data_IF_442237142688
#
_entry.id   IF_442237142688
#
_cell.length_a   1.000
_cell.length_b   1.000
_cell.length_c   1.000
_cell.angle_alpha   90.00
_cell.angle_beta   90.00
_cell.angle_gamma   90.00
#
_symmetry.space_group_name_H-M   'P 1'
#
loop_
_entity.id
_entity.type
_entity.pdbx_description
1 polymer ?
#
# COMPACT_ATOMS: atom_id res chain seq x y z
N UNK A 1 47.35 33.47 -10.79
CA UNK A 1 46.38 32.77 -11.30
C UNK A 1 45.23 32.21 -10.63
N UNK A 2 44.21 32.53 -11.13
CA UNK A 2 42.93 32.41 -10.27
C UNK A 2 42.54 31.25 -11.71
N UNK A 3 41.96 30.01 -10.47
CA UNK A 3 40.82 29.16 -11.02
C UNK A 3 40.22 29.23 -10.11
N UNK A 4 39.33 29.65 -10.94
CA UNK A 4 37.60 29.65 -10.04
C UNK A 4 36.67 28.41 -9.55
N UNK A 5 37.20 28.33 -8.72
CA UNK A 5 35.20 27.52 -7.76
C UNK A 5 33.89 27.26 -8.57
N UNK A 6 33.98 26.59 -9.58
CA UNK A 6 32.81 26.51 -10.43
C UNK A 6 31.55 26.47 -9.34
N UNK A 7 31.04 27.42 -8.73
CA UNK A 7 29.57 27.13 -7.92
C UNK A 7 28.64 26.42 -8.97
N UNK A 8 27.71 25.19 -8.73
CA UNK A 8 27.10 25.03 -9.25
C UNK A 8 25.62 25.39 -8.69
N UNK A 9 25.47 26.63 -9.39
CA UNK A 9 23.56 27.11 -8.84
C UNK A 9 22.68 27.16 -9.85
N UNK A 10 21.38 26.88 -9.60
CA UNK A 10 20.49 27.77 -9.59
C UNK A 10 19.02 26.46 -10.34
N UNK A 11 19.30 25.37 -11.08
CA UNK A 11 17.99 24.85 -11.95
C UNK A 11 17.61 24.25 -10.53
N UNK A 12 18.65 22.95 -9.73
CA UNK A 12 18.13 22.00 -8.91
C UNK A 12 17.85 22.77 -7.49
N UNK A 13 17.88 24.39 -7.18
CA UNK A 13 17.05 24.89 -6.36
C UNK A 13 15.96 25.40 -6.59
N UNK A 14 15.88 25.77 -7.87
CA UNK A 14 14.93 26.09 -8.67
C UNK A 14 13.47 24.92 -8.25
N UNK A 15 14.17 23.51 -8.99
CA UNK A 15 13.29 22.57 -9.25
C UNK A 15 12.52 22.34 -7.50
N UNK A 16 13.65 22.22 -6.79
CA UNK A 16 13.65 22.01 -4.90
C UNK A 16 12.26 22.94 -4.14
N UNK A 17 12.36 24.40 -4.72
CA UNK A 17 11.34 24.78 -4.57
C UNK A 17 9.90 25.11 -5.24
N UNK A 18 9.79 24.58 -6.51
CA UNK A 18 8.71 24.37 -7.19
C UNK A 18 7.75 23.27 -6.21
N UNK A 19 8.52 22.60 -6.13
CA UNK A 19 8.50 20.86 -5.65
C UNK A 19 7.46 21.25 -3.92
N UNK A 20 8.09 22.11 -2.94
CA UNK A 20 7.71 23.23 -2.07
C UNK A 20 6.63 23.59 -1.74
N UNK A 21 6.52 24.41 -3.11
CA UNK A 21 5.08 25.31 -3.18
C UNK A 21 3.85 24.15 -3.88
N UNK A 22 4.17 23.29 -4.63
CA UNK A 22 2.68 22.65 -5.31
C UNK A 22 2.67 21.87 -3.83
N UNK A 23 3.73 20.92 -2.88
CA UNK A 23 3.03 20.31 -1.89
C UNK A 23 2.26 21.41 -0.79
N UNK A 24 2.70 22.43 -0.75
CA UNK A 24 1.88 23.08 0.00
C UNK A 24 0.59 23.56 -0.86
N UNK A 25 0.69 23.90 -1.83
CA UNK A 25 -1.02 24.29 -2.53
C UNK A 25 -1.99 23.01 -2.40
N UNK A 26 -1.04 21.52 -2.95
CA UNK A 26 -2.06 20.31 -2.57
C UNK A 26 -2.43 20.69 -1.22
N UNK A 27 -1.60 20.42 -0.02
CA UNK A 27 -2.14 20.23 1.27
C UNK A 27 -2.81 21.16 1.57
N UNK A 28 -2.95 22.40 1.19
CA UNK A 28 -4.30 23.33 1.56
C UNK A 28 -5.09 23.39 0.79
N UNK A 29 -5.11 22.86 -0.25
CA UNK A 29 -6.22 22.37 -1.11
C UNK A 29 -7.03 20.84 -0.21
N UNK A 30 -6.57 20.38 0.06
CA UNK A 30 -6.99 19.12 0.95
C UNK A 30 -7.63 19.48 2.28
N UNK A 31 -7.28 20.11 2.47
CA UNK A 31 -7.84 21.19 4.18
C UNK A 31 -8.96 22.19 3.67
N UNK A 32 -9.13 22.70 2.31
CA UNK A 32 -9.78 23.80 2.53
C UNK A 32 -10.89 23.85 1.33
N UNK A 33 -10.74 22.43 -0.11
CA UNK A 33 -11.83 22.14 -0.84
C UNK A 33 -12.64 21.26 -0.15
N UNK A 34 -14.06 21.71 -0.68
CA UNK A 34 -15.41 20.26 -0.38
C UNK A 34 -15.28 19.18 -1.48
N UNK A 35 -15.28 18.21 -0.67
CA UNK A 35 -14.85 16.85 -1.67
C UNK A 35 -13.52 16.53 -2.34
N UNK A 36 -12.64 17.21 -2.12
CA UNK A 36 -11.59 17.08 -3.56
C UNK A 36 -11.71 15.89 -4.27
N UNK A 37 -11.47 14.59 -3.94
CA UNK A 37 -11.40 13.68 -4.73
C UNK A 37 -12.30 13.39 -5.84
N UNK A 38 -13.81 14.48 -5.95
CA UNK A 38 -14.55 14.72 -6.90
C UNK A 38 -13.95 15.03 -8.02
N UNK A 39 -13.07 16.23 -7.90
CA UNK A 39 -12.45 17.10 -8.83
C UNK A 39 -11.13 16.45 -9.17
N UNK A 40 -10.65 15.31 -9.01
CA UNK A 40 -9.23 14.18 -9.79
C UNK A 40 -8.79 14.55 -11.13
N UNK A 41 -10.24 14.86 -11.79
CA UNK A 41 -10.03 14.68 -13.35
C UNK A 41 -9.41 15.88 -13.74
N UNK A 42 -8.99 17.12 -12.93
CA UNK A 42 -8.68 18.30 -13.36
C UNK A 42 -7.19 18.07 -12.51
N UNK A 43 -6.90 17.16 -11.93
CA UNK A 43 -5.59 17.09 -11.33
C UNK A 43 -4.86 16.78 -12.84
N UNK A 44 -3.47 17.46 -13.28
CA UNK A 44 -2.82 17.26 -14.19
C UNK A 44 -1.82 16.36 -14.32
N UNK A 45 -1.67 15.26 -15.12
CA UNK A 45 -1.35 14.68 -15.12
C UNK A 45 0.66 14.66 -15.37
N UNK A 46 1.19 15.80 -15.31
CA UNK A 46 2.74 15.73 -14.75
C UNK A 46 2.72 15.96 -13.41
N UNK A 47 1.75 16.24 -12.55
CA UNK A 47 1.68 16.51 -11.20
C UNK A 47 1.17 15.47 -10.53
N UNK A 48 0.36 14.26 -11.38
CA UNK A 48 -0.17 13.21 -10.60
C UNK A 48 0.80 11.60 -9.51
N UNK A 49 2.05 11.74 -9.69
CA UNK A 49 2.56 10.85 -8.96
C UNK A 49 3.09 11.78 -7.85
N UNK A 50 3.21 12.70 -7.49
CA UNK A 50 3.34 14.10 -6.57
C UNK A 50 2.81 14.13 -5.63
N UNK A 51 1.36 14.14 -6.32
CA UNK A 51 0.13 14.18 -5.62
C UNK A 51 -0.33 12.95 -4.80
N UNK A 52 -0.06 11.68 -5.26
CA UNK A 52 -0.26 10.70 -4.85
C UNK A 52 0.57 10.50 -3.95
N UNK A 53 1.56 10.72 -3.92
CA UNK A 53 2.79 10.92 -2.50
C UNK A 53 2.59 11.29 -1.43
N UNK A 54 2.07 12.56 -1.86
CA UNK A 54 1.70 13.70 -0.20
C UNK A 54 0.61 12.98 -0.02
N UNK A 55 -0.52 12.39 -0.90
CA UNK A 55 -1.41 11.88 0.16
C UNK A 55 -1.27 11.02 1.06
N UNK A 56 -0.70 10.01 0.25
CA UNK A 56 0.20 9.14 1.37
C UNK A 56 0.99 9.49 2.54
N UNK A 57 1.76 10.56 2.39
CA UNK A 57 2.06 11.43 3.59
C UNK A 57 1.70 11.50 4.50
N UNK A 58 0.65 12.28 4.02
CA UNK A 58 -0.43 12.51 5.14
C UNK A 58 -0.91 11.50 5.38
N UNK A 59 -1.48 11.11 4.81
CA UNK A 59 -2.00 9.62 5.57
C UNK A 59 -1.32 9.04 6.65
N UNK A 60 0.34 8.92 6.29
CA UNK A 60 1.16 8.32 7.07
C UNK A 60 0.60 9.03 8.47
N UNK A 61 0.81 10.59 8.61
CA UNK A 61 0.81 10.94 10.07
C UNK A 61 -0.38 11.60 10.16
N UNK A 62 -1.79 11.27 9.43
CA UNK A 62 -2.97 11.73 10.43
C UNK A 62 -3.77 10.65 11.06
N UNK A 63 -4.85 10.97 11.53
CA UNK A 63 -5.17 9.99 12.52
C UNK A 63 -6.50 9.17 11.96
N UNK A 64 -6.19 7.61 11.68
CA UNK A 64 -7.65 7.20 11.16
C UNK A 64 -8.52 7.24 11.97
N UNK A 65 -9.67 7.64 10.80
CA UNK A 65 -11.21 7.65 11.13
C UNK A 65 -11.28 9.14 11.44
N UNK A 66 -10.37 10.26 11.38
CA UNK A 66 -10.64 11.60 11.36
C UNK A 66 -10.82 12.32 9.66
N UNK A 67 -11.43 13.46 9.82
CA UNK A 67 -12.24 13.96 8.72
C UNK A 67 -11.12 13.97 7.26
N UNK A 68 -10.07 14.79 7.96
CA UNK A 68 -8.84 14.98 6.63
C UNK A 68 -7.83 13.62 6.33
N UNK A 69 -8.12 12.80 7.43
CA UNK A 69 -7.48 11.19 6.89
C UNK A 69 -8.71 10.77 5.77
N UNK A 70 -9.95 11.24 6.23
CA UNK A 70 -11.27 10.76 5.28
C UNK A 70 -10.94 11.34 3.91
N UNK A 71 -10.49 12.22 3.87
CA UNK A 71 -10.27 12.99 2.46
C UNK A 71 -8.98 12.63 1.86
N UNK A 72 -7.89 12.61 2.55
CA UNK A 72 -6.82 12.65 1.74
C UNK A 72 -6.62 10.74 1.22
N UNK A 73 -7.75 9.96 2.04
CA UNK A 73 -7.94 8.44 1.48
C UNK A 73 -8.95 8.45 0.42
N UNK A 74 -9.72 9.45 0.50
CA UNK A 74 -11.08 9.16 -0.63
C UNK A 74 -10.04 9.66 -1.66
N UNK A 75 -9.29 10.80 -1.43
CA UNK A 75 -8.55 11.45 -2.65
C UNK A 75 -7.51 11.02 -3.06
N UNK A 76 -6.39 10.04 -2.61
CA UNK A 76 -5.93 8.79 -2.78
C UNK A 76 -6.14 7.71 -3.95
N UNK A 77 -7.57 7.18 -3.07
CA UNK A 77 -7.80 6.23 -3.95
C UNK A 77 -8.82 6.89 -5.14
N UNK A 78 -9.43 7.61 -5.13
CA UNK A 78 -9.90 8.53 -6.45
C UNK A 78 -8.97 8.34 -7.37
N UNK A 79 -7.44 9.11 -7.27
CA UNK A 79 -6.72 9.43 -8.40
C UNK A 79 -6.36 7.98 -8.71
N UNK A 80 -5.97 7.29 -7.68
CA UNK A 80 -5.06 6.04 -8.05
C UNK A 80 -5.81 5.10 -9.12
N UNK A 81 -7.43 4.87 -8.41
CA UNK A 81 -7.80 4.40 -9.29
C UNK A 81 -8.36 4.90 -11.25
N UNK A 82 -8.28 6.18 -10.72
CA UNK A 82 -8.45 6.83 -12.05
C UNK A 82 -7.29 6.65 -13.37
N UNK A 83 -6.36 6.95 -12.56
CA UNK A 83 -5.03 6.61 -13.43
C UNK A 83 -4.12 5.70 -13.18
N UNK A 84 -4.64 5.09 -12.48
CA UNK A 84 -3.75 3.33 -12.37
C UNK A 84 -1.99 3.80 -11.59
N UNK A 85 -2.37 4.53 -10.68
CA UNK A 85 -0.76 4.66 -10.15
C UNK A 85 -0.84 4.71 -8.94
N UNK A 86 0.47 4.33 -8.13
CA UNK A 86 0.62 4.41 -6.54
C UNK A 86 1.29 5.00 -5.98
N UNK A 87 1.48 5.38 -4.62
CA UNK A 87 2.73 6.01 -3.85
C UNK A 87 3.81 5.61 -3.99
N UNK A 88 4.74 6.05 -4.50
CA UNK A 88 6.29 5.13 -4.84
C UNK A 88 6.63 4.38 -3.30
N UNK A 89 6.54 5.26 -2.40
CA UNK A 89 6.63 4.61 -0.93
C UNK A 89 6.21 3.34 -0.60
N UNK A 90 5.16 2.29 -1.85
CA UNK A 90 4.93 1.42 -1.41
C UNK A 90 5.70 0.41 -2.37
N UNK A 91 6.24 1.09 -3.28
CA UNK A 91 7.69 0.14 -3.84
C UNK A 91 8.56 -0.53 -3.05
N UNK A 92 8.63 -1.86 -2.88
CA UNK A 92 10.47 -2.46 -1.79
C UNK A 92 11.41 -2.43 -3.17
N UNK A 93 12.51 -2.61 -3.23
CA UNK A 93 13.09 -2.96 -3.99
C UNK A 93 14.36 -3.88 -3.21
N UNK A 94 14.58 -3.74 -1.96
CA UNK A 94 15.58 -4.91 -1.30
C UNK A 94 15.19 -6.09 -0.59
N UNK A 95 14.22 -7.07 -1.39
CA UNK A 95 13.73 -8.12 -1.31
C UNK A 95 14.53 -9.29 -2.08
N UNK A 96 14.87 -10.19 -1.21
CA UNK A 96 15.19 -11.57 -1.07
C UNK A 96 14.36 -12.79 -0.80
N UNK A 97 14.67 -13.54 -1.96
CA UNK A 97 13.79 -15.06 -1.89
C UNK A 97 14.79 -16.13 -1.34
N UNK A 98 14.84 -16.18 0.18
CA UNK A 98 15.04 -17.69 0.77
C UNK A 98 14.76 -18.73 0.59
N UNK A 99 13.54 -19.30 -0.34
CA UNK A 99 13.59 -20.95 -1.11
C UNK A 99 13.11 -20.86 -2.06
N UNK A 100 13.36 -22.32 -2.86
CA UNK A 100 13.45 -22.34 -4.35
C UNK A 100 12.02 -22.66 -4.67
N UNK A 101 11.17 -23.12 -3.95
CA UNK A 101 9.94 -23.66 -3.80
C UNK A 101 9.15 -22.76 -3.06
N UNK A 102 8.10 -22.14 -3.40
CA UNK A 102 6.43 -21.68 -3.06
C UNK A 102 6.13 -22.38 -1.41
N UNK A 103 6.08 -21.78 -0.13
CA UNK A 103 5.54 -22.50 1.24
C UNK A 103 4.64 -22.67 1.17
N UNK A 104 3.43 -22.32 0.30
CA UNK A 104 2.18 -22.70 0.42
C UNK A 104 2.03 -22.04 -1.17
N UNK A 105 0.40 -22.13 -1.79
CA UNK A 105 -0.39 -21.38 -2.93
C UNK A 105 -1.69 -21.91 -2.80
N UNK A 106 -2.61 -20.31 -2.85
CA UNK A 106 -4.23 -20.13 -2.82
C UNK A 106 -4.48 -20.40 -4.06
N UNK A 107 -5.17 -19.98 -4.48
CA UNK A 107 -6.20 -20.09 -5.84
C UNK A 107 -5.27 -19.26 -6.57
N UNK A 108 -4.97 -17.67 -6.58
CA UNK A 108 -4.79 -16.84 -6.88
C UNK A 108 -3.38 -16.09 -6.96
N UNK A 109 -2.56 -17.21 -5.99
CA UNK A 109 -1.10 -16.39 -5.51
C UNK A 109 -0.08 -17.59 -5.05
N UNK A 110 0.81 -17.54 -5.16
CA UNK A 110 1.75 -18.16 -4.49
C UNK A 110 2.69 -17.33 -3.26
N UNK A 111 2.89 -18.29 -2.03
CA UNK A 111 3.57 -17.20 -0.37
C UNK A 111 4.85 -17.96 -0.59
N UNK A 112 5.53 -16.88 -0.41
CA UNK A 112 6.86 -16.87 -0.46
C UNK A 112 7.50 -16.77 0.64
N UNK A 113 8.38 -17.75 1.71
CA UNK A 113 8.88 -16.77 2.64
C UNK A 113 10.14 -15.78 1.63
N UNK A 114 10.57 -14.93 2.24
CA UNK A 114 11.85 -13.96 2.03
C UNK A 114 12.27 -13.13 2.75
N UNK A 115 13.13 -12.55 2.51
CA UNK A 115 13.45 -11.52 3.89
C UNK A 115 13.98 -10.02 2.78
N UNK A 116 13.58 -9.18 3.69
CA UNK A 116 13.68 -7.39 3.57
C UNK A 116 14.53 -6.86 4.63
N UNK A 117 15.59 -6.10 4.52
CA UNK A 117 16.13 -5.49 5.17
C UNK A 117 16.62 -6.43 6.67
N UNK A 118 17.46 -7.60 6.61
CA UNK A 118 17.29 -8.39 7.61
C UNK A 118 16.14 -8.87 8.34
N UNK A 119 14.97 -8.63 7.66
CA UNK A 119 13.45 -9.30 8.13
C UNK A 119 13.01 -10.15 7.84
N UNK A 120 12.77 -11.15 8.37
CA UNK A 120 11.46 -12.46 7.64
C UNK A 120 10.22 -11.65 6.90
N UNK A 121 9.87 -11.87 5.57
CA UNK A 121 9.16 -11.52 4.83
C UNK A 121 7.97 -12.38 4.23
N UNK A 122 6.81 -12.48 4.38
CA UNK A 122 6.14 -13.30 3.66
C UNK A 122 6.10 -12.17 2.28
N UNK A 123 6.39 -12.86 1.32
CA UNK A 123 5.54 -12.81 -0.47
C UNK A 123 4.58 -13.13 -1.16
N UNK A 124 3.69 -12.35 -1.01
CA UNK A 124 2.54 -13.08 -2.12
C UNK A 124 2.55 -12.09 -3.23
N UNK A 125 2.96 -13.59 -3.99
CA UNK A 125 3.37 -13.46 -5.97
C UNK A 125 2.21 -13.95 -6.18
N UNK A 126 1.22 -12.86 -7.17
CA UNK A 126 0.29 -13.04 -7.75
C UNK A 126 0.10 -14.00 -8.96
N UNK A 127 -0.69 -14.88 -9.08
CA UNK A 127 -0.58 -15.86 -10.94
C UNK A 127 -0.93 -15.44 -11.62
N UNK A 128 -0.14 -14.77 -12.53
CA UNK A 128 -0.70 -14.24 -13.76
C UNK A 128 -1.00 -15.68 -14.94
N UNK A 129 -2.09 -15.87 -15.62
CA UNK A 129 -1.95 -17.26 -16.07
C UNK A 129 -2.86 -16.72 -17.62
N UNK A 130 -2.57 -15.71 -18.24
CA UNK A 130 -3.21 -14.52 -19.20
C UNK A 130 -3.56 -13.69 -20.13
N UNK A 131 -3.92 -13.28 -20.70
CA UNK A 131 -3.68 -12.41 -21.75
C UNK A 131 -3.28 -11.13 -21.53
N UNK A 132 -2.98 -9.80 -21.94
CA UNK A 132 -2.35 -8.67 -21.79
C UNK A 132 -3.54 -7.91 -21.18
N UNK A 133 -5.06 -7.60 -21.41
CA UNK A 133 -6.19 -7.58 -20.34
C UNK A 133 -6.53 -7.47 -19.51
N UNK A 134 -6.30 -9.29 -19.39
CA UNK A 134 -6.43 -9.60 -18.21
C UNK A 134 -5.40 -8.98 -16.71
N UNK A 135 -4.03 -9.04 -17.46
CA UNK A 135 -3.01 -8.46 -16.09
C UNK A 135 -3.08 -6.63 -16.08
N UNK A 136 -3.66 -6.27 -16.94
CA UNK A 136 -4.18 -4.88 -16.12
C UNK A 136 -5.02 -4.89 -14.97
N UNK A 137 -6.16 -5.39 -15.88
CA UNK A 137 -7.24 -6.04 -14.60
C UNK A 137 -6.69 -6.68 -13.63
N UNK A 138 -6.20 -7.60 -13.31
CA UNK A 138 -5.10 -8.00 -11.92
C UNK A 138 -4.35 -7.08 -10.96
N UNK A 139 -3.67 -6.63 -12.20
CA UNK A 139 -2.33 -4.70 -11.88
C UNK A 139 -3.47 -3.81 -11.32
N UNK A 140 -4.76 -3.70 -11.80
CA UNK A 140 -5.78 -2.46 -11.52
C UNK A 140 -6.57 -2.88 -9.53
N UNK A 141 -6.57 -4.09 -9.61
CA UNK A 141 -6.82 -5.05 -8.53
C UNK A 141 -5.88 -4.76 -7.11
N UNK A 142 -4.50 -5.22 -7.36
CA UNK A 142 -3.47 -5.28 -6.66
C UNK A 142 -3.76 -3.57 -6.25
N UNK A 143 -3.26 -2.59 -7.02
CA UNK A 143 -3.26 -1.47 -6.74
C UNK A 143 -4.14 -0.97 -5.94
N UNK A 144 -5.51 -1.62 -5.86
CA UNK A 144 -6.56 -0.97 -5.07
C UNK A 144 -6.44 -1.82 -3.70
N UNK A 145 -6.16 -2.98 -3.76
CA UNK A 145 -6.21 -3.69 -2.21
C UNK A 145 -4.84 -3.34 -1.90
N UNK A 146 -3.82 -3.12 -2.52
CA UNK A 146 -2.35 -1.62 -1.79
C UNK A 146 -2.63 -0.72 -0.97
N UNK A 147 -3.28 0.46 -1.51
CA UNK A 147 -4.04 1.30 -1.40
C UNK A 147 -4.82 1.66 -0.36
N UNK A 148 -5.66 0.50 0.02
CA UNK A 148 -6.52 0.35 1.16
C UNK A 148 -6.02 -0.49 2.27
N UNK A 149 -5.38 -1.64 2.13
CA UNK A 149 -4.41 -2.52 3.08
C UNK A 149 -3.59 -1.63 3.68
N UNK A 150 -2.64 -0.63 3.12
CA UNK A 150 -1.17 0.58 3.56
C UNK A 150 -2.51 1.46 4.72
N UNK A 151 -3.76 1.86 4.55
CA UNK A 151 -4.47 2.60 5.40
C UNK A 151 -4.89 1.61 6.94
N UNK A 152 -4.63 0.13 6.79
CA UNK A 152 -5.68 -0.61 7.58
C UNK A 152 -4.70 -1.03 8.83
N UNK A 153 -3.71 0.22 9.65
CA UNK A 153 -3.47 0.31 10.72
C UNK A 153 -4.06 -0.18 11.79
N UNK A 154 -3.89 -1.22 12.11
CA UNK A 154 -4.51 -2.06 13.89
C UNK A 154 -3.65 -3.10 14.37
N UNK A 155 -3.20 -3.58 15.77
CA UNK A 155 -2.72 -4.30 16.02
C UNK A 155 -3.21 -5.34 15.75
N UNK A 156 -4.30 -6.05 15.58
CA UNK A 156 -5.37 -7.17 14.75
C UNK A 156 -5.35 -7.04 13.71
N UNK A 157 -4.80 -6.33 12.49
CA UNK A 157 -4.45 -6.56 11.08
C UNK A 157 -2.83 -6.67 10.92
N UNK A 158 -2.95 -7.83 9.88
CA UNK A 158 -1.70 -7.80 9.19
C UNK A 158 -0.91 -6.51 8.81
N UNK A 159 0.12 -6.22 9.11
CA UNK A 159 0.88 -4.73 8.38
C UNK A 159 0.98 -5.37 7.01
N UNK A 160 0.60 -4.05 6.37
CA UNK A 160 1.20 -3.96 4.65
C UNK A 160 2.55 -2.77 4.44
N UNK A 161 3.60 -3.91 4.10
CA UNK A 161 5.00 -3.15 3.81
C UNK A 161 4.99 -2.71 2.72
N UNK A 162 4.44 -3.30 1.59
CA UNK A 162 5.13 -2.91 0.40
C UNK A 162 4.31 -4.04 -0.81
N UNK A 163 5.03 -3.51 -2.09
CA UNK A 163 4.70 -4.09 -3.33
C UNK A 163 5.98 -4.32 -3.81
N UNK A 164 6.34 -5.11 -4.81
CA UNK A 164 7.76 -5.38 -5.55
C UNK A 164 6.88 -5.97 -7.49
N UNK A 165 7.51 -4.89 -7.85
CA UNK A 165 6.70 -5.19 -9.06
C UNK A 165 7.76 -5.44 -10.23
N UNK A 166 9.35 -5.94 -9.76
CA UNK A 166 10.58 -6.65 -10.49
C UNK A 166 11.32 -7.92 -10.07
N UNK A 167 10.82 -7.94 -9.18
CA UNK A 167 11.83 -9.42 -8.61
C UNK A 167 10.70 -10.91 -9.49
N UNK A 168 9.53 -10.82 -9.57
CA UNK A 168 8.87 -11.63 -9.92
C UNK A 168 8.64 -11.39 -11.03
N UNK A 169 9.18 -10.42 -12.02
CA UNK A 169 8.85 -10.02 -13.46
C UNK A 169 7.95 -11.40 -14.22
N UNK A 170 7.19 -12.37 -14.92
CA UNK A 170 5.80 -10.80 -15.10
C UNK A 170 5.06 -10.92 -13.89
N UNK A 171 5.21 -11.56 -13.20
CA UNK A 171 4.13 -11.39 -11.84
C UNK A 171 4.67 -10.32 -10.41
N UNK A 172 3.53 -10.19 -10.11
CA UNK A 172 3.48 -8.98 -8.69
C UNK A 172 3.46 -9.31 -7.14
N UNK A 173 4.10 -8.52 -6.21
CA UNK A 173 4.41 -9.26 -5.47
C UNK A 173 4.05 -8.43 -4.21
N UNK A 174 2.72 -8.61 -3.42
CA UNK A 174 2.72 -7.82 -2.06
C UNK A 174 3.34 -8.15 -0.78
N UNK A 175 3.67 -7.79 0.33
CA UNK A 175 4.94 -7.72 1.01
C UNK A 175 4.02 -7.88 2.44
N UNK A 176 4.33 -8.62 3.44
CA UNK A 176 3.47 -8.10 4.95
C UNK A 176 4.92 -9.09 5.76
N UNK A 177 4.97 -8.60 7.19
CA UNK A 177 5.40 -9.45 7.91
C UNK A 177 5.63 -10.74 7.55
N UNK A 178 6.35 -11.68 8.09
CA UNK A 178 6.12 -12.99 8.12
C UNK A 178 5.19 -13.95 9.08
N UNK A 179 4.40 -14.43 9.12
CA UNK A 179 3.32 -14.86 10.52
C UNK A 179 4.06 -16.67 10.78
N UNK A 180 5.06 -16.30 11.74
CA UNK A 180 5.36 -17.90 11.76
C UNK A 180 4.70 -19.18 12.21
N UNK A 181 3.42 -18.74 12.72
CA UNK A 181 2.47 -19.46 13.13
C UNK A 181 1.26 -19.67 12.43
N UNK A 182 0.95 -19.45 10.97
CA UNK A 182 0.41 -19.30 9.88
C UNK A 182 -0.60 -18.90 9.70
N UNK A 183 -1.91 -19.25 9.81
CA UNK A 183 -3.08 -19.39 9.34
C UNK A 183 -3.81 -19.42 10.79
N UNK A 184 -4.88 -18.62 11.20
CA UNK A 184 -5.64 -18.93 12.74
C UNK A 184 -6.11 -20.48 12.81
N UNK A 185 -6.48 -20.87 11.42
CA UNK A 185 -6.88 -22.16 11.42
C UNK A 185 -5.92 -23.14 11.40
N UNK A 186 -5.05 -23.22 11.03
CA UNK A 186 -3.63 -23.83 11.06
C UNK A 186 -3.47 -23.84 12.68
N UNK A 187 -3.23 -22.99 13.16
CA UNK A 187 -2.40 -22.47 14.29
C UNK A 187 -3.80 -23.20 15.45
N UNK A 188 -4.78 -23.17 15.39
CA UNK A 188 -6.06 -23.71 16.25
C UNK A 188 -6.52 -25.32 16.19
N UNK A 189 -5.70 -25.94 15.38
CA UNK A 189 -5.91 -27.21 14.43
C UNK A 189 -4.40 -27.88 15.59
N UNK A 190 -3.82 -26.90 15.39
CA UNK A 190 -2.29 -27.59 16.05
C UNK A 190 -2.44 -26.88 17.86
N UNK A 191 -3.24 -26.47 18.06
CA UNK A 191 -3.54 -25.60 19.73
C UNK A 191 -4.75 -25.91 19.56
N UNK A 192 -5.58 -27.08 20.22
CA UNK A 192 -6.63 -26.92 20.61
C UNK A 192 -7.55 -26.66 22.00
N UNK A 193 -6.38 -26.63 22.67
CA UNK A 193 -6.62 -26.14 23.94
C UNK A 193 -6.93 -24.11 23.78
N UNK A 194 -6.20 -23.75 22.59
CA UNK A 194 -6.18 -22.25 22.85
C UNK A 194 -7.77 -21.53 22.87
N UNK A 195 -7.37 -20.56 23.63
CA UNK A 195 -8.80 -19.52 23.44
C UNK A 195 -9.76 -19.27 22.42
N UNK A 196 -10.62 -19.61 21.78
CA UNK A 196 -10.85 -19.21 20.98
C UNK A 196 -11.68 -18.38 20.89
N UNK A 197 -12.08 -17.69 22.01
CA UNK A 197 -12.73 -16.28 22.30
C UNK A 197 -12.10 -15.42 22.02
N UNK A 198 -10.51 -15.68 22.92
CA UNK A 198 -9.72 -14.45 22.30
C UNK A 198 -9.61 -13.89 20.82
N UNK A 199 -9.52 -14.80 20.01
CA UNK A 199 -9.11 -14.82 19.06
C UNK A 199 -10.48 -14.41 17.88
N UNK A 200 -11.68 -14.95 18.45
CA UNK A 200 -12.51 -14.02 17.71
C UNK A 200 -12.70 -12.57 18.08
N UNK A 201 -12.78 -12.08 19.83
CA UNK A 201 -12.49 -10.57 20.27
C UNK A 201 -11.37 -10.32 19.45
N UNK A 202 -10.17 -10.33 19.04
CA UNK A 202 -9.32 -10.00 18.45
C UNK A 202 -9.59 -9.56 16.80
N UNK A 203 -10.30 -10.84 16.20
CA UNK A 203 -11.05 -10.22 14.77
C UNK A 203 -12.00 -9.49 14.72
N UNK A 204 -13.65 -9.38 16.00
CA UNK A 204 -13.96 -8.72 15.55
C UNK A 204 -12.98 -6.75 16.00
N UNK A 205 -12.45 -6.88 17.04
CA UNK A 205 -11.64 -5.76 16.84
C UNK A 205 -11.48 -5.27 15.36
N UNK A 206 -10.64 -5.80 14.97
CA UNK A 206 -10.13 -5.81 13.72
C UNK A 206 -11.17 -5.68 12.95
N UNK A 207 -11.88 -6.13 12.94
CA UNK A 207 -13.54 -5.95 11.79
C UNK A 207 -14.53 -4.52 12.09
N UNK A 208 -14.45 -4.44 13.21
CA UNK A 208 -14.41 -2.80 14.09
C UNK A 208 -14.36 -1.89 13.42
N UNK A 209 -13.33 -1.52 13.86
CA UNK A 209 -11.40 -1.07 13.35
C UNK A 209 -11.80 -0.47 11.54
N UNK A 210 -12.19 -1.60 10.96
CA UNK A 210 -12.33 -1.41 9.34
C UNK A 210 -13.19 -0.96 8.87
N UNK A 211 -14.42 -1.43 9.79
CA UNK A 211 -15.62 -0.77 9.44
C UNK A 211 -15.87 0.70 9.64
N UNK A 212 -14.89 1.61 10.64
CA UNK A 212 -15.12 2.68 11.27
C UNK A 212 -13.88 3.46 9.85
N UNK A 213 -13.57 2.67 9.29
CA UNK A 213 -12.94 3.22 8.50
C UNK A 213 -13.26 3.53 7.31
N UNK A 214 -14.25 2.78 6.64
CA UNK A 214 -14.68 2.32 5.14
C UNK A 214 -16.44 2.05 5.39
N UNK A 215 -17.32 1.94 5.85
CA UNK A 215 -18.54 1.79 6.34
C UNK A 215 -19.27 1.15 4.54
N UNK A 216 -18.82 1.64 3.51
CA UNK A 216 -19.80 1.27 2.40
C UNK A 216 -19.27 -0.08 1.59
N UNK A 217 -17.99 -0.69 2.41
CA UNK A 217 -16.98 -1.87 1.27
C UNK A 217 -17.59 -3.21 1.85
N UNK A 218 -17.76 -4.22 1.13
CA UNK A 218 -17.18 -5.48 1.22
C UNK A 218 -15.99 -5.32 1.12
N UNK A 219 -15.83 -6.88 2.28
CA UNK A 219 -14.28 -6.67 2.41
C UNK A 219 -13.33 -7.65 1.63
N UNK A 220 -12.17 -6.91 1.33
CA UNK A 220 -11.04 -6.89 0.69
C UNK A 220 -11.01 -9.05 0.39
N UNK A 221 -11.58 -8.85 -1.11
CA UNK A 221 -11.55 -10.32 -1.38
C UNK A 221 -10.15 -11.21 -1.56
N UNK A 222 -9.38 -10.53 -1.92
CA UNK A 222 -7.27 -10.53 -1.15
C UNK A 222 -6.71 -10.95 0.03
N UNK A 223 -7.24 -9.80 0.92
CA UNK A 223 -6.62 -9.79 1.91
C UNK A 223 -6.80 -10.62 3.06
N UNK A 224 -7.90 -11.90 3.17
CA UNK A 224 -8.29 -12.57 3.98
C UNK A 224 -7.26 -14.10 3.94
N UNK A 225 -6.46 -13.78 2.71
CA UNK A 225 -5.43 -15.44 2.83
C UNK A 225 -4.23 -15.01 3.54
N UNK A 226 -3.65 -14.22 4.23
CA UNK A 226 -2.44 -13.81 4.57
C UNK A 226 -2.81 -14.34 6.35
#
# INVERSE_FOLDING_TARGET
>A
MSESMLTLPTAQKSWANLDSILVAEIRKNLRTSFNPWQQINAVPKLVEQVVVNVLQQELDVATPGDEYFTVCRKSLRALSEKRDIFPESFQCTNIIKKEELPFSGGASADVWKGEMDGRPVCLKVLRIFTSKNQVEKILKQLRREAIVWRQLRHGNILPFIGINCSYFTPSYCLISPWMNNGSLISFLELHPDHDRLHCVRDIANAVEFMHSLDPEREYLSFVNEL
#
